data_IF_329120170597
#
_entry.id   IF_329120170597
#
_cell.length_a   1.000
_cell.length_b   1.000
_cell.length_c   1.000
_cell.angle_alpha   90.00
_cell.angle_beta   90.00
_cell.angle_gamma   90.00
#
_symmetry.space_group_name_H-M   'P 1'
#
loop_
_entity.id
_entity.type
_entity.pdbx_description
1 polymer ?
#
# COMPACT_ATOMS: atom_id res chain seq x y z
N UNK A 1 -7.05 4.66 -1.31
CA UNK A 1 -6.81 4.37 -2.57
C UNK A 1 -6.73 5.58 -3.51
N UNK A 2 -5.74 6.07 -4.21
CA UNK A 2 -5.74 7.18 -5.12
C UNK A 2 -5.04 6.12 -6.38
N UNK A 3 -5.91 5.84 -7.07
CA UNK A 3 -5.90 4.71 -8.27
C UNK A 3 -5.36 6.13 -9.18
N UNK A 4 -3.89 6.01 -9.57
CA UNK A 4 -2.98 7.30 -10.75
C UNK A 4 -3.53 6.73 -11.69
N UNK A 5 -4.61 7.34 -12.43
CA UNK A 5 -4.78 6.85 -14.04
C UNK A 5 -4.10 7.53 -14.71
N UNK A 6 -2.75 6.73 -15.31
CA UNK A 6 -2.20 7.22 -16.60
C UNK A 6 -2.44 6.72 -17.83
N UNK A 7 -2.50 7.42 -18.44
CA UNK A 7 -3.03 7.40 -20.04
C UNK A 7 -1.61 7.54 -20.86
N UNK A 8 -1.17 6.02 -21.07
CA UNK A 8 -0.44 5.26 -22.32
C UNK A 8 -0.86 5.22 -23.58
N UNK A 9 -0.34 5.88 -24.45
CA UNK A 9 -0.21 5.65 -25.66
C UNK A 9 0.74 4.18 -26.18
N UNK A 10 0.31 3.57 -26.96
CA UNK A 10 1.30 2.46 -26.96
C UNK A 10 1.37 2.46 -28.75
N UNK A 11 2.31 1.81 -29.23
CA UNK A 11 2.10 1.71 -30.74
C UNK A 11 2.05 1.07 -31.85
N UNK A 12 0.35 1.21 -31.47
CA UNK A 12 -0.68 0.48 -32.09
C UNK A 12 -1.63 1.96 -32.02
N UNK A 13 -1.61 2.90 -31.07
CA UNK A 13 -2.20 3.95 -31.00
C UNK A 13 -3.62 3.58 -30.17
N UNK A 14 -3.66 2.62 -29.41
CA UNK A 14 -4.07 2.24 -28.64
C UNK A 14 -3.98 2.75 -26.92
N UNK A 15 -4.89 3.72 -26.16
CA UNK A 15 -5.11 4.30 -25.23
C UNK A 15 -5.28 3.21 -23.68
N UNK A 16 -4.40 3.01 -23.12
CA UNK A 16 -4.35 1.96 -21.56
C UNK A 16 -4.13 2.45 -20.85
N UNK A 17 -5.15 1.92 -19.76
CA UNK A 17 -4.91 2.82 -18.48
C UNK A 17 -3.49 2.21 -17.27
N UNK A 18 -2.80 2.58 -17.41
CA UNK A 18 -1.55 1.62 -16.84
C UNK A 18 -1.89 1.99 -15.21
N UNK A 19 -2.41 1.12 -14.67
CA UNK A 19 -2.68 0.57 -13.53
C UNK A 19 -1.33 0.84 -12.70
N UNK A 20 -0.96 1.89 -11.80
CA UNK A 20 -0.06 1.35 -10.66
C UNK A 20 -0.13 0.99 -9.66
N UNK A 21 -0.20 -0.47 -9.87
CA UNK A 21 -0.31 -1.20 -8.33
C UNK A 21 0.57 -0.85 -7.02
N UNK A 22 0.17 -0.02 -6.13
CA UNK A 22 1.19 0.65 -5.15
C UNK A 22 0.84 -0.80 -4.07
N UNK A 23 2.01 -1.41 -3.57
CA UNK A 23 2.16 -2.63 -2.34
C UNK A 23 0.68 -1.74 -1.50
N UNK A 24 0.10 -2.79 -0.61
CA UNK A 24 -0.69 -2.16 0.49
C UNK A 24 0.15 -2.12 1.65
N UNK A 25 0.99 -2.58 1.11
CA UNK A 25 2.25 -1.96 2.80
C UNK A 25 2.60 -0.50 2.82
N UNK A 26 2.35 0.32 1.38
CA UNK A 26 2.60 1.80 1.57
C UNK A 26 1.13 2.47 2.33
N UNK A 27 1.78 2.26 3.11
CA UNK A 27 0.30 2.95 4.27
C UNK A 27 0.20 4.55 4.23
N UNK A 28 1.41 5.07 4.14
CA UNK A 28 1.55 6.36 4.16
C UNK A 28 1.29 7.22 2.18
N UNK A 29 0.88 6.36 1.19
CA UNK A 29 0.84 6.76 0.27
C UNK A 29 1.94 7.47 -0.73
N UNK A 30 2.82 7.45 0.50
CA UNK A 30 4.20 7.90 -0.07
C UNK A 30 4.90 7.58 -1.12
N UNK A 31 4.78 6.17 -1.91
CA UNK A 31 5.36 5.27 -2.64
C UNK A 31 6.49 4.33 -2.89
N UNK A 32 6.90 4.35 -1.48
CA UNK A 32 7.94 3.80 -1.03
C UNK A 32 7.77 2.57 0.41
N UNK A 33 7.67 1.45 0.68
CA UNK A 33 7.42 0.69 1.39
C UNK A 33 8.55 0.92 2.62
N UNK A 34 8.79 1.82 4.09
CA UNK A 34 9.77 2.24 4.65
C UNK A 34 9.25 1.65 6.51
N UNK A 35 10.19 2.70 6.79
CA UNK A 35 9.95 2.66 8.09
C UNK A 35 8.94 3.69 8.88
N UNK A 36 8.40 4.52 8.27
CA UNK A 36 7.44 5.19 8.05
C UNK A 36 5.90 4.43 8.33
N UNK A 37 5.94 3.46 6.95
CA UNK A 37 4.50 2.60 7.21
C UNK A 37 4.67 1.84 8.08
N UNK A 38 5.57 1.30 8.61
CA UNK A 38 5.38 0.77 10.29
C UNK A 38 5.20 1.40 11.08
N UNK A 39 6.03 2.82 11.44
CA UNK A 39 5.29 3.38 12.42
C UNK A 39 3.74 3.97 12.22
N UNK A 40 3.34 4.10 11.03
CA UNK A 40 1.58 4.34 11.41
C UNK A 40 1.12 2.78 11.76
N UNK A 41 1.34 1.81 11.30
CA UNK A 41 0.34 0.45 11.70
C UNK A 41 0.91 0.45 13.31
N UNK A 42 2.01 0.99 13.67
CA UNK A 42 2.35 0.69 15.12
C UNK A 42 1.27 1.73 16.32
N UNK A 43 1.51 2.79 15.19
CA UNK A 43 0.41 3.98 16.07
C UNK A 43 -1.32 3.36 16.26
N UNK A 44 -1.46 2.85 15.45
CA UNK A 44 -2.84 2.19 15.58
C UNK A 44 -2.82 0.63 15.92
N UNK A 45 -2.03 0.21 16.93
CA UNK A 45 -2.46 -0.94 17.47
C UNK A 45 -3.52 -1.14 18.79
N UNK A 46 -4.04 -1.98 18.03
CA UNK A 46 -5.66 -2.36 18.94
C UNK A 46 -6.67 -1.56 18.29
N UNK A 47 -6.41 -0.77 17.25
CA UNK A 47 -7.62 0.16 16.40
C UNK A 47 -8.28 -0.83 15.42
N UNK A 48 -8.79 -0.44 14.60
CA UNK A 48 -9.63 -1.39 13.39
C UNK A 48 -8.76 -0.88 11.75
N UNK A 49 -7.95 -0.29 12.02
CA UNK A 49 -7.62 0.29 10.48
C UNK A 49 -5.97 0.94 11.29
N UNK A 50 -5.06 1.15 10.41
CA UNK A 50 -4.93 -0.07 8.97
C UNK A 50 -4.75 -1.53 9.48
N UNK A 51 -6.07 -1.87 8.71
CA UNK A 51 -6.37 -3.70 9.06
C UNK A 51 -5.94 -3.97 8.06
N UNK A 52 -4.80 -4.71 7.38
CA UNK A 52 -3.85 -4.98 6.14
C UNK A 52 -4.20 -6.58 5.83
N UNK A 53 -5.06 -7.28 6.81
CA UNK A 53 -5.24 -8.51 6.95
C UNK A 53 -6.59 -8.81 6.82
N UNK A 54 -7.40 -7.83 7.34
CA UNK A 54 -8.88 -7.78 7.10
C UNK A 54 -9.85 -8.66 8.17
N UNK A 55 -8.50 -8.82 9.68
CA UNK A 55 -8.84 -9.66 10.88
C UNK A 55 -10.00 -8.34 11.51
N UNK A 56 -10.15 -7.51 11.53
CA UNK A 56 -10.43 -6.37 11.74
C UNK A 56 -9.77 -5.78 13.44
N UNK A 57 -8.95 -5.98 13.09
CA UNK A 57 -7.90 -5.87 14.58
C UNK A 57 -6.29 -5.67 14.13
N UNK A 58 -5.68 -4.19 14.14
CA UNK A 58 -4.77 -4.13 13.82
C UNK A 58 -3.77 -4.52 15.10
N UNK A 59 -2.87 -5.30 14.66
CA UNK A 59 -2.05 -6.27 15.58
C UNK A 59 -0.40 -6.87 14.77
N UNK A 60 0.18 -7.80 15.48
CA UNK A 60 1.36 -7.66 14.60
C UNK A 60 1.36 -8.61 13.34
N UNK A 61 0.11 -9.13 13.54
CA UNK A 61 0.18 -10.00 11.77
C UNK A 61 0.41 -8.36 10.39
N UNK A 62 -0.49 -7.21 11.19
CA UNK A 62 0.11 -5.87 10.20
C UNK A 62 1.08 -5.65 9.80
N UNK A 63 1.57 -5.60 10.67
CA UNK A 63 3.21 -4.66 11.21
C UNK A 63 4.06 -6.12 10.30
N UNK A 64 3.86 -7.40 10.36
CA UNK A 64 4.39 -8.29 9.34
C UNK A 64 4.75 -8.06 8.22
N UNK A 65 3.23 -7.80 7.66
CA UNK A 65 3.05 -7.37 6.14
C UNK A 65 3.71 -6.36 5.43
N UNK A 66 3.66 -5.60 6.36
CA UNK A 66 4.57 -3.83 6.35
C UNK A 66 6.22 -4.79 6.08
N UNK A 67 6.35 -5.39 6.80
CA UNK A 67 7.66 -5.94 6.81
C UNK A 67 8.31 -6.57 5.99
N UNK A 68 7.31 -7.52 5.46
CA UNK A 68 7.74 -7.98 4.38
C UNK A 68 7.67 -7.59 3.16
N UNK A 69 7.09 -6.30 3.14
CA UNK A 69 7.20 -5.72 1.89
C UNK A 69 8.02 -4.97 2.05
N UNK A 70 9.64 -4.30 3.00
CA UNK A 70 10.28 -3.69 2.85
C UNK A 70 10.69 -2.96 2.18
N UNK A 71 11.37 -2.13 1.20
CA UNK A 71 11.90 -1.35 0.02
C UNK A 71 11.02 -1.82 -1.38
N UNK A 72 10.04 -1.99 -1.09
CA UNK A 72 9.22 -2.53 -2.30
C UNK A 72 8.77 -0.63 -2.99
#
# INVERSE_FOLDING_TARGET
>A
MRNTLHVVPDLDGEIYLKQETRPLADVNNDGVVNIQDLVLVANAFGEAEPDLNGDEVVNIQDLVIVANAFGQ
#
